data_IF_816272802120
#
_entry.id   IF_816272802120
#
_cell.length_a   1.000
_cell.length_b   1.000
_cell.length_c   1.000
_cell.angle_alpha   90.00
_cell.angle_beta   90.00
_cell.angle_gamma   90.00
#
_symmetry.space_group_name_H-M   'P 1'
#
loop_
_entity.id
_entity.type
_entity.pdbx_description
1 polymer ?
#
# COMPACT_ATOMS: atom_id res chain seq x y z
N UNK A 1 5.34 -13.15 -0.62
CA UNK A 1 4.78 -11.97 -1.30
C UNK A 1 5.13 -11.93 -2.84
N UNK A 2 6.08 -12.50 -3.58
CA UNK A 2 6.64 -12.12 -4.65
C UNK A 2 6.03 -12.75 -5.74
N UNK A 3 4.71 -13.89 -5.15
CA UNK A 3 3.91 -14.76 -6.53
C UNK A 3 3.07 -13.83 -7.72
N UNK A 4 3.11 -13.98 -8.95
CA UNK A 4 2.60 -12.98 -9.94
C UNK A 4 1.15 -12.84 -9.03
N UNK A 5 0.53 -13.73 -8.45
CA UNK A 5 -1.19 -13.35 -8.11
C UNK A 5 -0.87 -12.33 -6.86
N UNK A 6 0.25 -11.90 -6.32
CA UNK A 6 0.35 -10.89 -5.09
C UNK A 6 0.72 -9.39 -5.93
N UNK A 7 0.32 -9.31 -6.52
CA UNK A 7 0.57 -7.60 -7.38
C UNK A 7 -0.44 -7.58 -7.91
N UNK A 8 -0.76 -6.14 -7.83
CA UNK A 8 -1.75 -5.80 -8.81
C UNK A 8 -0.97 -4.23 -9.33
N UNK A 9 -0.18 -4.46 -10.80
CA UNK A 9 0.41 -3.23 -11.76
C UNK A 9 -0.89 -2.37 -12.36
N UNK A 10 -0.05 -1.35 -12.08
CA UNK A 10 -1.38 -0.50 -12.82
C UNK A 10 -1.25 -0.82 -14.54
N UNK A 11 -0.18 -0.86 -14.84
CA UNK A 11 -0.21 -1.68 -16.64
C UNK A 11 0.30 -2.99 -16.90
N UNK A 12 -0.88 -3.77 -16.22
CA UNK A 12 -0.13 -5.55 -16.07
C UNK A 12 0.76 -5.96 -17.23
N UNK A 13 0.78 -5.18 -18.45
CA UNK A 13 1.04 -5.89 -19.86
C UNK A 13 2.93 -5.48 -19.51
N UNK A 14 3.31 -4.68 -19.09
CA UNK A 14 4.63 -4.14 -18.73
C UNK A 14 5.50 -4.56 -17.51
N UNK A 15 4.81 -5.49 -17.01
CA UNK A 15 5.19 -6.24 -15.71
C UNK A 15 5.52 -7.16 -15.94
N UNK A 16 6.56 -8.20 -15.08
CA UNK A 16 6.64 -9.48 -15.37
C UNK A 16 6.91 -9.83 -14.01
N UNK A 17 6.43 -11.29 -13.24
CA UNK A 17 6.24 -11.23 -11.73
C UNK A 17 6.97 -12.57 -11.34
N UNK A 18 8.18 -12.98 -12.25
CA UNK A 18 8.41 -14.28 -11.79
C UNK A 18 9.14 -14.67 -10.75
N UNK A 19 8.42 -15.73 -9.79
CA UNK A 19 9.51 -16.06 -8.99
C UNK A 19 9.47 -15.08 -7.10
N UNK A 20 10.39 -15.06 -7.29
CA UNK A 20 10.79 -13.92 -6.14
C UNK A 20 11.19 -12.10 -6.38
N UNK A 21 10.79 -12.23 -7.83
CA UNK A 21 11.19 -11.10 -8.57
C UNK A 21 9.42 -10.46 -9.08
N UNK A 22 9.82 -9.10 -9.22
CA UNK A 22 8.65 -8.11 -9.41
C UNK A 22 9.48 -7.00 -10.09
N UNK A 23 9.30 -7.03 -11.40
CA UNK A 23 9.91 -6.42 -12.57
C UNK A 23 9.27 -5.48 -13.76
N UNK A 24 9.36 -4.48 -13.42
CA UNK A 24 8.57 -3.26 -14.51
C UNK A 24 9.86 -3.76 -16.01
N UNK A 25 8.91 -4.32 -17.03
CA UNK A 25 10.40 -4.63 -18.38
C UNK A 25 9.91 -3.42 -18.88
N UNK A 26 9.46 -2.70 -19.20
CA UNK A 26 8.91 -1.40 -20.04
C UNK A 26 8.53 0.01 -19.35
N UNK A 27 8.85 1.01 -19.96
CA UNK A 27 9.01 2.01 -19.24
C UNK A 27 7.51 2.60 -19.20
N UNK A 28 7.12 3.65 -18.06
CA UNK A 28 5.88 4.25 -17.87
C UNK A 28 6.02 4.95 -18.60
N UNK A 29 4.42 5.75 -18.86
CA UNK A 29 4.45 7.19 -19.57
C UNK A 29 3.55 7.67 -18.96
N UNK A 30 3.14 9.25 -18.88
CA UNK A 30 2.66 9.98 -17.93
C UNK A 30 1.05 9.80 -18.13
N UNK A 31 0.75 9.50 -17.25
CA UNK A 31 -0.68 9.53 -17.04
C UNK A 31 -1.81 10.74 -16.62
N UNK A 32 -2.97 10.89 -17.14
CA UNK A 32 -3.48 12.12 -16.66
C UNK A 32 -3.78 12.25 -15.03
N UNK A 33 -4.16 13.81 -15.14
CA UNK A 33 -4.19 14.50 -13.86
C UNK A 33 -3.19 14.28 -13.30
N UNK A 34 -2.51 13.88 -11.67
CA UNK A 34 -1.63 14.75 -10.44
C UNK A 34 -0.54 13.71 -10.62
N UNK A 35 0.83 15.15 -11.41
CA UNK A 35 1.89 14.38 -11.57
C UNK A 35 2.21 13.14 -10.42
N UNK A 36 2.37 12.22 -10.85
CA UNK A 36 2.95 10.90 -9.89
C UNK A 36 3.61 9.90 -11.09
N UNK A 37 4.36 8.90 -9.98
CA UNK A 37 5.02 8.10 -10.83
C UNK A 37 4.26 7.00 -12.26
N UNK A 38 4.87 7.14 -13.39
CA UNK A 38 4.12 6.63 -14.19
C UNK A 38 3.76 5.08 -14.25
N UNK A 39 4.56 3.84 -13.57
CA UNK A 39 4.55 2.91 -13.16
C UNK A 39 4.33 2.48 -12.19
N UNK A 40 3.60 1.77 -11.05
CA UNK A 40 3.64 1.09 -10.19
C UNK A 40 2.95 -0.51 -9.72
N UNK A 41 3.58 -1.63 -9.28
CA UNK A 41 2.77 -2.34 -8.62
C UNK A 41 2.40 -2.49 -7.36
N UNK A 42 1.30 -2.29 -6.74
CA UNK A 42 1.19 -2.48 -5.24
C UNK A 42 1.13 -3.93 -4.95
N UNK A 43 1.59 -4.44 -3.79
CA UNK A 43 1.44 -5.73 -2.97
C UNK A 43 0.24 -5.85 -2.73
N UNK A 44 -0.89 -6.68 -3.07
CA UNK A 44 -2.05 -7.13 -2.87
C UNK A 44 -2.50 -8.20 -1.56
N UNK A 45 -1.38 -9.26 -1.81
CA UNK A 45 -1.54 -9.74 -0.61
C UNK A 45 -0.93 -9.32 0.89
N UNK A 46 -2.01 -10.16 2.03
CA UNK A 46 -1.45 -9.11 3.52
C UNK A 46 -2.10 -7.94 3.34
N UNK A 47 -1.62 -7.66 4.38
CA UNK A 47 -2.39 -6.40 5.34
C UNK A 47 -1.89 -4.89 5.04
N UNK A 48 -2.37 -3.86 4.90
CA UNK A 48 -2.20 -2.97 5.53
C UNK A 48 -1.39 -2.33 6.38
N UNK A 49 -0.23 -1.48 6.14
CA UNK A 49 0.04 -1.15 7.46
C UNK A 49 0.03 0.30 8.15
N UNK A 50 0.04 0.32 9.91
CA UNK A 50 -0.14 1.77 10.42
C UNK A 50 1.58 2.35 10.29
N UNK A 51 2.44 1.11 10.38
CA UNK A 51 3.33 1.44 10.19
C UNK A 51 4.17 0.37 9.53
N UNK A 52 5.54 0.71 9.18
CA UNK A 52 5.89 -0.23 8.16
C UNK A 52 7.46 0.05 8.52
N UNK A 53 7.83 -1.05 8.30
CA UNK A 53 9.86 -1.07 8.01
C UNK A 53 9.63 -1.72 6.45
N UNK A 54 9.93 -1.20 5.26
CA UNK A 54 9.89 -2.23 4.23
C UNK A 54 11.24 -2.63 3.64
N UNK A 55 11.87 -3.84 3.91
CA UNK A 55 13.44 -4.03 3.16
C UNK A 55 12.80 -4.99 1.88
N UNK A 56 14.18 -4.26 1.06
CA UNK A 56 14.11 -5.12 -0.51
C UNK A 56 15.48 -5.03 -0.58
N UNK A 57 15.70 -5.49 -2.12
CA UNK A 57 16.11 -5.44 -2.81
C UNK A 57 16.47 -4.98 -4.40
N UNK A 58 16.97 -4.07 -5.07
CA UNK A 58 16.48 -3.21 -6.18
C UNK A 58 17.85 -3.03 -7.23
N UNK A 59 17.23 -2.87 -8.13
CA UNK A 59 17.94 -2.81 -9.16
C UNK A 59 17.36 -1.56 -10.43
N UNK A 60 18.57 -0.96 -11.06
CA UNK A 60 18.05 0.18 -12.20
C UNK A 60 18.44 -0.92 -13.30
N UNK A 61 17.67 -1.30 -14.30
CA UNK A 61 18.04 -2.05 -15.48
C UNK A 61 18.02 -1.18 -16.55
N UNK A 62 17.78 -0.17 -16.65
CA UNK A 62 17.58 1.23 -17.47
C UNK A 62 19.10 1.06 -17.89
N UNK A 63 19.85 1.15 -19.13
CA UNK A 63 21.55 0.86 -19.27
C UNK A 63 22.19 2.14 -18.83
N UNK A 64 23.11 2.17 -17.93
CA UNK A 64 24.14 3.91 -17.38
C UNK A 64 24.12 4.34 -17.93
N UNK A 65 23.95 4.41 -19.36
CA UNK A 65 24.90 5.49 -20.38
C UNK A 65 23.85 6.56 -20.44
N UNK A 66 22.14 5.98 -19.96
CA UNK A 66 20.86 7.01 -19.38
C UNK A 66 21.01 7.80 -18.35
N UNK A 67 21.11 9.16 -17.91
CA UNK A 67 21.35 10.00 -17.17
C UNK A 67 20.15 10.40 -15.97
N UNK A 68 19.16 9.90 -16.56
CA UNK A 68 18.11 10.27 -14.95
C UNK A 68 17.22 8.69 -15.15
N UNK A 69 17.99 7.47 -14.41
CA UNK A 69 17.54 6.39 -14.27
C UNK A 69 16.87 6.53 -12.54
N UNK A 70 15.78 5.79 -12.77
CA UNK A 70 15.11 5.62 -10.87
C UNK A 70 14.50 4.27 -10.64
N UNK A 71 13.94 4.33 -9.67
CA UNK A 71 13.05 3.38 -9.30
C UNK A 71 12.43 3.51 -8.34
N UNK A 72 11.24 3.78 -7.49
CA UNK A 72 10.57 4.01 -6.37
C UNK A 72 10.35 2.60 -5.35
N UNK A 73 10.00 2.85 -4.44
CA UNK A 73 9.63 2.13 -3.23
C UNK A 73 7.66 2.99 -2.90
N UNK A 74 6.60 2.49 -2.82
CA UNK A 74 5.77 3.04 -2.38
C UNK A 74 5.50 2.37 -1.05
N UNK A 75 4.63 3.45 -0.68
CA UNK A 75 4.24 2.92 0.91
C UNK A 75 2.99 3.78 1.14
N UNK A 76 2.64 3.79 2.20
CA UNK A 76 1.01 4.37 2.69
C UNK A 76 -0.49 4.50 1.60
N UNK A 77 -0.14 3.98 0.64
CA UNK A 77 -1.23 3.63 -0.77
C UNK A 77 -2.02 3.38 0.08
N UNK A 78 -3.18 4.32 -1.10
CA UNK A 78 -4.92 4.28 -0.90
C UNK A 78 -5.05 4.08 -1.95
N UNK A 79 -4.60 4.84 -2.78
CA UNK A 79 -5.15 4.84 -4.61
C UNK A 79 -4.38 5.44 -5.46
N UNK A 80 -5.12 5.47 -6.46
CA UNK A 80 -3.84 6.08 -7.14
C UNK A 80 -3.42 7.33 -7.53
N UNK A 81 -4.58 7.88 -6.71
CA UNK A 81 -3.52 9.59 -6.12
C UNK A 81 -2.99 9.56 -4.88
N UNK A 82 -3.10 8.97 -3.92
CA UNK A 82 -2.89 9.48 -2.84
C UNK A 82 -2.01 7.98 -2.41
N UNK A 83 -0.65 8.31 -1.94
CA UNK A 83 0.02 7.42 -1.27
C UNK A 83 1.73 8.13 -1.70
N UNK A 84 2.52 7.67 -0.58
CA UNK A 84 4.43 8.02 -0.69
C UNK A 84 4.74 7.39 -1.24
N UNK A 85 5.88 7.65 -2.00
CA UNK A 85 7.06 6.95 -2.12
C UNK A 85 8.42 7.78 -2.24
N UNK A 86 9.32 6.70 -2.15
CA UNK A 86 10.57 6.99 -1.99
C UNK A 86 11.15 7.12 -3.21
N UNK A 87 12.11 8.01 -3.92
CA UNK A 87 12.33 7.94 -5.43
C UNK A 87 13.98 7.84 -5.19
N UNK A 88 14.24 6.92 -5.94
CA UNK A 88 15.84 6.16 -5.53
C UNK A 88 16.44 6.63 -7.17
N UNK A 89 17.79 7.35 -7.33
CA UNK A 89 18.03 6.99 -8.81
C UNK A 89 19.76 7.38 -8.45
N UNK A 90 20.51 7.50 -9.28
CA UNK A 90 21.68 7.42 -9.77
C UNK A 90 22.26 8.43 -9.78
N UNK A 91 21.36 9.68 -10.27
CA UNK A 91 22.19 10.78 -10.24
C UNK A 91 21.66 11.99 -9.68
N UNK A 92 22.15 13.49 -9.45
CA UNK A 92 21.68 14.47 -9.07
C UNK A 92 21.79 15.51 -10.10
N UNK A 93 22.32 14.99 -11.31
CA UNK A 93 22.93 15.98 -12.28
C UNK A 93 21.80 16.63 -13.41
N UNK A 94 21.21 16.26 -13.72
CA UNK A 94 19.81 17.28 -14.22
C UNK A 94 18.72 17.77 -13.44
N UNK A 95 18.65 17.08 -12.03
CA UNK A 95 17.56 17.42 -10.87
C UNK A 95 17.96 16.39 -9.65
N UNK A 96 17.55 16.54 -8.81
CA UNK A 96 18.23 16.35 -7.22
C UNK A 96 17.01 15.07 -7.49
N UNK A 97 16.92 14.19 -7.96
CA UNK A 97 15.69 12.91 -8.36
C UNK A 97 15.41 12.47 -6.98
N UNK A 98 16.79 11.98 -6.17
CA UNK A 98 16.47 11.65 -5.06
C UNK A 98 15.59 12.21 -3.72
N UNK A 99 14.88 11.86 -3.49
CA UNK A 99 13.59 12.09 -2.16
C UNK A 99 12.50 11.30 -1.84
N UNK A 100 11.82 11.49 -1.34
CA UNK A 100 10.53 11.33 -0.05
C UNK A 100 9.43 12.14 -0.80
N UNK A 101 8.66 11.69 -1.16
CA UNK A 101 7.50 12.47 -1.84
C UNK A 101 6.13 12.00 -1.41
N UNK A 102 4.78 12.63 -1.28
CA UNK A 102 3.25 12.28 -0.86
C UNK A 102 2.74 12.79 -2.51
N UNK A 103 2.18 11.72 -3.04
CA UNK A 103 0.63 12.05 -3.66
C UNK A 103 -0.48 11.87 -3.12
N UNK A 104 -1.29 13.30 -2.86
CA UNK A 104 -2.40 13.52 -2.53
C UNK A 104 -3.35 14.16 -2.69
N UNK A 105 -3.97 13.74 -3.89
CA UNK A 105 -5.08 14.05 -5.33
C UNK A 105 -4.51 15.39 -5.66
N UNK A 106 -3.08 15.92 -5.65
CA UNK A 106 -2.81 16.70 -6.39
C UNK A 106 -1.06 16.49 -6.88
N UNK A 107 -0.85 17.11 -7.92
CA UNK A 107 0.73 16.94 -7.53
C UNK A 107 1.61 16.41 -6.58
N UNK A 108 2.58 15.79 -6.64
CA UNK A 108 3.32 15.70 -5.58
C UNK A 108 3.98 16.47 -4.98
N UNK A 109 4.53 16.51 -4.01
CA UNK A 109 4.83 17.43 -3.19
C UNK A 109 6.10 16.81 -2.33
N UNK A 110 7.49 17.35 -2.85
CA UNK A 110 8.64 16.95 -1.93
C UNK A 110 8.78 16.92 -0.16
N UNK A 111 9.43 15.96 0.20
CA UNK A 111 9.14 16.33 1.86
C UNK A 111 10.34 15.93 2.52
N UNK A 112 11.48 15.50 1.96
CA UNK A 112 12.78 14.83 2.21
C UNK A 112 13.58 16.20 2.75
N UNK A 113 13.97 15.96 3.89
CA UNK A 113 14.31 17.03 4.95
C UNK A 113 15.99 17.29 4.01
N UNK A 114 16.66 16.63 3.51
CA UNK A 114 17.95 16.82 2.37
C UNK A 114 17.64 17.79 1.33
N UNK A 115 16.97 18.36 1.02
CA UNK A 115 15.90 19.07 -0.10
C UNK A 115 16.32 20.66 0.35
N UNK A 116 16.71 21.78 0.05
CA UNK A 116 17.12 22.90 0.71
C UNK A 116 16.40 23.68 -0.84
N UNK A 117 15.89 23.16 -1.93
CA UNK A 117 15.33 23.92 -3.36
C UNK A 117 16.71 24.09 -4.36
N UNK A 118 17.71 23.59 -4.20
CA UNK A 118 18.98 23.43 -5.32
C UNK A 118 19.29 21.98 -4.69
N UNK A 119 20.17 21.31 -3.32
CA UNK A 119 20.65 20.50 -3.38
C UNK A 119 19.52 18.85 -2.56
N UNK A 120 19.98 18.18 -2.92
CA UNK A 120 18.86 16.89 -2.29
C UNK A 120 20.10 16.09 -1.96
N UNK A 121 19.10 14.62 -1.25
CA UNK A 121 19.85 13.59 -1.08
C UNK A 121 20.97 12.88 -2.22
N UNK A 122 22.03 12.22 -1.48
CA UNK A 122 22.94 11.75 -2.18
C UNK A 122 22.18 10.59 -3.27
N UNK A 123 23.19 10.13 -4.46
CA UNK A 123 22.97 9.00 -5.54
C UNK A 123 22.36 8.01 -4.41
N UNK A 124 21.48 7.24 -4.80
CA UNK A 124 20.97 5.96 -4.01
C UNK A 124 21.42 5.08 -4.60
N UNK A 125 21.21 4.51 -6.12
CA UNK A 125 21.62 3.46 -6.59
C UNK A 125 22.61 3.88 -7.90
N UNK A 126 23.61 3.60 -7.83
CA UNK A 126 24.62 4.80 -8.86
C UNK A 126 24.98 3.64 -10.32
N UNK A 127 24.45 1.62 -10.14
CA UNK A 127 25.54 1.08 -11.21
C UNK A 127 23.77 0.35 -11.38
N UNK A 128 24.09 -0.54 -11.65
CA UNK A 128 23.54 -1.62 -12.51
C UNK A 128 23.35 -2.85 -11.28
N UNK A 129 24.32 -2.73 -10.24
CA UNK A 129 24.23 -3.88 -9.77
C UNK A 129 22.85 -4.10 -8.38
N UNK A 130 22.72 -4.93 -7.48
CA UNK A 130 22.02 -5.20 -6.75
C UNK A 130 21.85 -3.94 -5.13
N UNK A 131 21.16 -3.03 -4.99
CA UNK A 131 21.18 -2.27 -3.75
C UNK A 131 20.35 -3.01 -2.69
N UNK A 132 20.38 -2.90 -1.26
CA UNK A 132 19.87 -3.25 -0.33
C UNK A 132 18.96 -1.82 0.09
N UNK A 133 17.52 -1.97 -0.02
CA UNK A 133 16.76 -0.90 0.62
C UNK A 133 15.84 -1.15 1.94
N UNK A 134 16.35 -0.42 2.59
CA UNK A 134 15.26 -0.22 3.67
C UNK A 134 14.34 1.37 4.06
N UNK A 135 13.47 1.19 3.93
CA UNK A 135 12.01 2.27 3.77
C UNK A 135 11.79 2.07 5.33
N UNK A 136 11.65 2.97 6.51
CA UNK A 136 10.95 3.07 7.86
C UNK A 136 9.91 4.04 7.39
N UNK A 137 8.92 3.62 8.37
CA UNK A 137 7.80 4.83 8.44
C UNK A 137 6.93 5.04 9.62
N UNK A 138 6.99 5.42 10.31
CA UNK A 138 5.95 5.99 11.96
C UNK A 138 5.23 6.57 11.66
N UNK A 139 3.94 6.10 11.42
CA UNK A 139 2.70 7.17 11.73
C UNK A 139 2.30 7.38 12.38
N UNK A 140 2.56 7.11 13.71
CA UNK A 140 2.27 7.74 15.10
C UNK A 140 3.29 9.27 15.39
N UNK A 141 4.45 9.25 14.81
CA UNK A 141 5.28 10.53 14.96
C UNK A 141 4.87 10.73 13.19
N UNK A 142 5.46 10.10 12.36
CA UNK A 142 5.14 10.81 10.53
C UNK A 142 6.74 10.25 10.47
N UNK A 143 7.41 10.16 11.14
CA UNK A 143 8.81 9.76 10.88
C UNK A 143 9.16 8.66 9.31
N UNK A 144 9.36 9.51 8.18
CA UNK A 144 9.87 8.56 7.05
C UNK A 144 11.59 8.03 7.30
N UNK A 145 12.11 7.62 7.51
CA UNK A 145 13.84 7.11 6.93
C UNK A 145 14.08 6.23 5.65
N UNK A 146 14.91 6.59 4.99
CA UNK A 146 15.48 5.46 4.29
C UNK A 146 16.75 5.24 4.44
N UNK A 147 17.29 3.93 3.95
CA UNK A 147 18.62 3.30 4.45
C UNK A 147 18.82 2.50 3.49
N UNK A 148 19.81 2.78 2.75
CA UNK A 148 20.74 2.25 1.66
C UNK A 148 22.26 0.98 1.94
N UNK A 149 22.10 0.18 1.49
CA UNK A 149 23.15 -0.86 1.50
C UNK A 149 23.73 -0.96 2.89
N UNK A 150 22.87 -1.39 4.03
CA UNK A 150 22.92 -1.89 5.49
C UNK A 150 23.39 -0.98 6.21
N UNK A 151 23.59 0.88 5.50
CA UNK A 151 23.65 1.66 6.90
C UNK A 151 23.41 2.01 7.51
N UNK A 152 23.48 2.65 8.66
CA UNK A 152 23.01 2.59 10.30
C UNK A 152 22.48 4.07 9.90
N UNK A 153 23.11 4.82 9.29
CA UNK A 153 22.57 6.58 9.03
C UNK A 153 21.58 6.40 7.64
N UNK A 154 20.39 7.35 7.89
CA UNK A 154 19.39 7.03 6.96
C UNK A 154 19.96 8.26 5.87
N UNK A 155 19.64 7.59 4.57
CA UNK A 155 20.29 8.69 3.01
C UNK A 155 19.28 9.37 3.05
N UNK A 156 17.89 9.20 3.98
CA UNK A 156 16.67 10.15 3.42
C UNK A 156 16.45 9.97 4.22
N UNK A 157 15.44 11.24 5.10
CA UNK A 157 14.22 11.93 6.14
C UNK A 157 13.36 12.35 5.83
N UNK A 158 12.34 12.29 6.94
CA UNK A 158 11.14 13.23 6.30
C UNK A 158 10.22 13.14 7.46
N UNK A 159 8.92 14.20 7.77
CA UNK A 159 8.31 13.68 8.76
C UNK A 159 7.06 14.49 7.97
N UNK A 160 5.96 13.57 7.79
CA UNK A 160 4.79 13.90 7.41
C UNK A 160 3.46 12.56 7.89
N UNK A 161 2.41 13.39 8.21
CA UNK A 161 0.95 12.22 8.96
C UNK A 161 -0.13 11.82 7.56
N UNK A 162 -0.46 12.85 6.77
CA UNK A 162 -1.30 13.14 5.80
C UNK A 162 -1.81 11.07 5.49
N UNK A 163 -1.41 10.36 5.08
CA UNK A 163 -1.82 8.85 5.50
C UNK A 163 -1.84 7.95 6.87
N UNK A 164 -2.76 7.44 7.18
CA UNK A 164 -2.60 6.82 8.75
C UNK A 164 -2.06 5.40 8.46
N UNK A 165 -2.50 4.64 7.07
CA UNK A 165 -2.54 3.84 7.04
C UNK A 165 -1.72 3.22 5.42
N UNK A 166 -1.72 2.04 5.03
CA UNK A 166 -2.00 2.17 3.26
C UNK A 166 -0.73 0.59 2.77
N UNK A 167 -0.63 0.58 1.84
CA UNK A 167 0.03 -0.69 1.15
C UNK A 167 1.06 -0.28 0.86
N UNK A 168 2.08 -0.96 0.49
CA UNK A 168 3.48 -1.09 -0.33
C UNK A 168 3.74 -1.16 -2.02
N UNK A 169 4.53 -1.02 -2.16
CA UNK A 169 4.32 -1.38 -3.51
C UNK A 169 6.10 -1.25 -4.25
N UNK A 170 6.41 -1.09 -5.46
CA UNK A 170 7.61 -1.07 -6.33
C UNK A 170 7.13 -0.19 -7.57
N UNK A 171 8.21 0.45 -8.35
CA UNK A 171 7.82 1.05 -9.17
C UNK A 171 8.63 2.02 -10.24
N UNK A 172 8.29 2.78 -11.13
CA UNK A 172 9.22 4.02 -12.13
C UNK A 172 8.51 4.66 -12.33
N UNK A 173 8.98 6.50 -12.63
CA UNK A 173 8.43 7.25 -13.88
C UNK A 173 8.51 6.27 -14.87
N UNK A 174 10.11 6.71 -15.42
CA UNK A 174 10.04 6.67 -16.80
C UNK A 174 11.06 5.79 -17.26
N UNK A 175 11.77 4.53 -16.46
CA UNK A 175 12.99 3.51 -16.45
C UNK A 175 11.97 2.05 -16.07
N UNK A 176 12.88 1.38 -16.01
CA UNK A 176 12.21 0.01 -16.17
C UNK A 176 14.08 -0.53 -15.12
N UNK A 177 13.31 -1.54 -14.32
CA UNK A 177 14.34 -1.87 -12.93
C UNK A 177 13.64 -2.95 -12.25
N UNK A 178 13.77 -3.45 -11.28
CA UNK A 178 13.45 -4.77 -10.15
C UNK A 178 13.75 -4.56 -8.86
N UNK A 179 13.00 -5.29 -8.35
CA UNK A 179 12.80 -5.53 -6.70
C UNK A 179 12.89 -7.27 -6.70
N UNK A 180 13.87 -7.64 -5.48
CA UNK A 180 13.50 -8.98 -5.16
C UNK A 180 13.28 -8.90 -3.44
N UNK A 181 13.14 -10.16 -2.69
CA UNK A 181 13.35 -10.18 -1.75
C UNK A 181 13.37 -9.42 -0.63
N UNK A 182 11.74 -8.68 -0.90
CA UNK A 182 10.95 -8.01 0.15
C UNK A 182 10.05 -8.43 0.87
N UNK A 183 10.94 -7.51 2.16
CA UNK A 183 10.07 -8.40 3.50
C UNK A 183 9.65 -7.04 4.21
N UNK A 184 8.65 -7.18 5.02
CA UNK A 184 7.44 -6.12 5.45
C UNK A 184 7.80 -6.60 7.28
N UNK A 185 7.63 -5.56 7.95
CA UNK A 185 7.70 -5.91 9.20
C UNK A 185 7.01 -4.66 9.66
N UNK A 186 6.19 -4.47 10.93
CA UNK A 186 5.50 -3.13 11.08
C UNK A 186 4.19 -3.49 12.20
N UNK A 187 3.16 -2.58 12.11
CA UNK A 187 2.12 -2.92 12.72
C UNK A 187 0.87 -2.76 11.69
N UNK A 188 0.24 -4.07 11.19
CA UNK A 188 -0.92 -4.13 10.20
C UNK A 188 -1.82 -3.33 11.21
N UNK A 189 -2.90 -2.68 10.49
CA UNK A 189 -4.34 -2.24 10.62
C UNK A 189 -4.92 -2.39 11.80
N UNK A 190 -5.14 -4.42 11.54
CA UNK A 190 -5.56 -4.82 12.66
C UNK A 190 -5.08 -5.58 13.67
N UNK A 191 -3.91 -5.18 14.29
CA UNK A 191 -2.60 -5.36 14.60
C UNK A 191 -2.61 -4.39 15.71
N UNK A 192 -2.36 -3.62 16.57
CA UNK A 192 -1.59 -2.79 17.41
C UNK A 192 -2.20 -1.24 17.52
N UNK A 193 -3.00 -0.80 16.83
CA UNK A 193 -4.20 0.09 16.93
C UNK A 193 -5.41 -0.07 18.42
N UNK A 194 -5.45 0.71 19.46
CA UNK A 194 -6.40 1.02 19.96
C UNK A 194 -7.49 1.36 19.49
N UNK A 195 -8.22 -0.67 19.66
CA UNK A 195 -9.95 -0.17 18.96
C UNK A 195 -10.64 0.16 20.13
N UNK A 196 -11.66 1.10 19.22
CA UNK A 196 -12.54 1.65 20.16
C UNK A 196 -13.58 0.78 20.81
N UNK A 197 -13.58 -0.64 19.77
CA UNK A 197 -14.35 -2.10 19.85
C UNK A 197 -13.16 -3.15 19.96
N UNK A 198 -13.84 -4.06 20.77
CA UNK A 198 -12.64 -4.96 20.76
C UNK A 198 -13.76 -6.47 21.49
N UNK A 199 -13.63 -7.41 20.61
CA UNK A 199 -14.30 -8.57 20.82
C UNK A 199 -13.35 -9.63 21.91
N UNK A 200 -13.44 -11.00 21.51
CA UNK A 200 -12.82 -11.91 22.31
C UNK A 200 -12.20 -13.27 21.37
N UNK A 201 -11.89 -14.07 22.05
CA UNK A 201 -11.59 -15.24 21.03
C UNK A 201 -12.38 -16.09 20.41
N UNK A 202 -13.85 -15.89 21.01
CA UNK A 202 -14.85 -16.64 20.29
C UNK A 202 -16.13 -15.58 19.79
N UNK A 203 -17.17 -16.40 19.26
CA UNK A 203 -17.77 -15.68 18.67
C UNK A 203 -18.56 -14.53 19.61
N UNK A 204 -18.77 -13.05 18.86
CA UNK A 204 -18.97 -11.69 19.24
C UNK A 204 -20.11 -11.25 18.20
N UNK A 205 -20.93 -10.10 19.27
CA UNK A 205 -21.90 -9.42 18.65
C UNK A 205 -20.99 -8.33 18.88
N UNK A 206 -20.23 -7.64 17.68
CA UNK A 206 -19.94 -5.42 18.06
C UNK A 206 -20.25 -5.06 17.94
N UNK A 207 -20.93 -3.84 17.84
CA UNK A 207 -21.29 -2.65 17.31
C UNK A 207 -20.51 -1.40 17.44
N UNK A 208 -19.78 -0.72 16.33
CA UNK A 208 -19.64 0.68 16.45
C UNK A 208 -20.96 1.36 16.63
N UNK A 209 -20.51 2.92 16.25
CA UNK A 209 -21.45 4.40 16.96
C UNK A 209 -21.86 5.02 15.57
N UNK A 210 -22.28 5.65 15.52
CA UNK A 210 -22.19 6.48 14.24
C UNK A 210 -21.33 7.18 13.67
N UNK A 211 -19.89 7.67 14.73
CA UNK A 211 -18.48 8.07 14.02
C UNK A 211 -17.64 7.18 13.79
N UNK A 212 -16.53 7.48 13.54
CA UNK A 212 -15.08 6.61 13.08
C UNK A 212 -14.79 5.99 14.28
N UNK A 213 -14.68 4.63 13.88
CA UNK A 213 -14.59 3.39 14.70
C UNK A 213 -13.12 2.58 14.20
N UNK A 214 -12.55 2.30 15.41
CA UNK A 214 -11.97 1.01 14.98
C UNK A 214 -12.21 -0.37 15.98
N UNK A 215 -12.75 -1.42 15.23
CA UNK A 215 -13.58 -2.33 15.48
C UNK A 215 -12.30 -4.03 15.09
N UNK A 216 -12.27 -4.60 16.46
CA UNK A 216 -11.71 -5.87 16.13
C UNK A 216 -11.82 -7.16 17.34
N UNK A 217 -12.42 -7.87 16.18
CA UNK A 217 -13.29 -9.21 16.65
C UNK A 217 -12.44 -10.17 17.27
N UNK A 218 -11.18 -10.32 16.28
CA UNK A 218 -10.45 -11.10 17.31
C UNK A 218 -10.45 -12.68 16.69
N UNK A 219 -10.80 -13.67 17.31
CA UNK A 219 -11.05 -14.83 17.04
C UNK A 219 -12.78 -15.24 17.43
N UNK A 220 -12.79 -16.46 16.40
CA UNK A 220 -14.25 -16.98 16.07
C UNK A 220 -15.31 -15.89 15.08
N UNK A 221 -16.36 -16.57 15.21
CA UNK A 221 -17.12 -16.34 13.41
C UNK A 221 -17.68 -15.32 14.59
N UNK A 222 -17.43 -13.68 14.15
CA UNK A 222 -17.78 -12.79 14.62
C UNK A 222 -19.27 -11.74 13.36
N UNK A 223 -19.84 -11.08 14.41
CA UNK A 223 -21.16 -10.18 13.70
C UNK A 223 -20.81 -9.17 13.92
N UNK A 224 -20.58 -7.97 13.19
CA UNK A 224 -19.55 -6.63 13.34
C UNK A 224 -20.61 -5.48 12.50
N UNK A 225 -21.18 -4.61 13.27
CA UNK A 225 -22.02 -3.59 12.77
C UNK A 225 -20.51 -2.33 13.14
N UNK A 226 -20.32 -1.22 11.58
CA UNK A 226 -20.01 -0.41 11.78
C UNK A 226 -20.80 0.79 12.44
N UNK A 227 -21.58 0.94 11.70
CA UNK A 227 -22.79 1.84 11.80
C UNK A 227 -22.22 3.04 10.71
N UNK A 228 -21.74 3.69 10.65
CA UNK A 228 -21.43 4.84 9.82
C UNK A 228 -20.14 5.63 10.56
N UNK A 229 -19.73 6.79 9.92
CA UNK A 229 -18.30 7.13 9.99
C UNK A 229 -17.39 6.51 8.88
N UNK A 230 -15.91 7.10 9.02
CA UNK A 230 -15.15 6.40 8.39
C UNK A 230 -14.24 5.07 9.28
N UNK A 231 -14.67 4.27 9.21
CA UNK A 231 -14.70 3.09 10.19
C UNK A 231 -13.21 2.17 9.46
N UNK A 232 -12.60 1.60 10.75
CA UNK A 232 -11.57 0.45 10.46
C UNK A 232 -12.17 -0.64 11.25
N UNK A 233 -12.56 -1.52 10.42
CA UNK A 233 -13.04 -2.90 11.06
C UNK A 233 -12.35 -4.14 10.62
N UNK A 234 -11.87 -5.12 11.87
CA UNK A 234 -11.16 -6.10 11.24
C UNK A 234 -12.39 -7.51 12.03
N UNK A 235 -12.47 -7.93 10.87
CA UNK A 235 -13.23 -9.40 11.81
C UNK A 235 -12.30 -10.38 12.45
N UNK A 236 -11.27 -10.82 11.94
CA UNK A 236 -9.76 -11.55 12.51
C UNK A 236 -10.21 -13.14 12.39
N UNK A 237 -10.05 -13.73 12.74
CA UNK A 237 -9.83 -15.35 12.82
C UNK A 237 -11.36 -16.05 12.84
N UNK A 238 -12.09 -16.73 11.56
CA UNK A 238 -12.76 -17.17 11.94
C UNK A 238 -13.95 -17.02 10.72
N UNK A 239 -15.38 -17.54 10.33
CA UNK A 239 -16.69 -16.69 9.77
C UNK A 239 -17.03 -15.57 9.88
N UNK A 240 -16.79 -14.40 9.81
CA UNK A 240 -17.01 -13.18 10.16
C UNK A 240 -17.54 -12.55 9.05
N UNK A 241 -19.15 -11.86 9.85
CA UNK A 241 -20.01 -11.23 9.04
C UNK A 241 -19.96 -9.73 9.58
N UNK A 242 -19.26 -8.81 8.52
CA UNK A 242 -19.40 -7.34 8.99
C UNK A 242 -19.84 -6.30 7.59
N UNK A 243 -20.55 -5.50 8.77
CA UNK A 243 -21.59 -4.27 7.80
C UNK A 243 -21.00 -2.91 8.54
N UNK A 244 -20.64 -1.85 8.18
CA UNK A 244 -19.66 -0.71 8.02
C UNK A 244 -20.83 0.04 7.70
N UNK A 245 -21.35 0.38 7.02
CA UNK A 245 -22.71 1.04 6.78
C UNK A 245 -22.42 2.45 5.84
N UNK A 246 -22.37 3.42 6.29
CA UNK A 246 -21.66 4.54 5.19
C UNK A 246 -20.28 5.83 5.84
N UNK A 247 -19.71 6.46 5.36
CA UNK A 247 -18.54 6.84 5.56
C UNK A 247 -17.65 5.95 4.75
N UNK A 248 -16.36 6.45 4.63
CA UNK A 248 -15.25 5.87 3.43
C UNK A 248 -14.17 4.25 4.71
N UNK A 249 -15.00 3.39 4.64
CA UNK A 249 -14.70 2.21 5.34
C UNK A 249 -12.99 1.30 5.03
N UNK A 250 -12.49 1.08 5.88
CA UNK A 250 -11.55 -0.17 5.89
C UNK A 250 -11.94 -1.41 6.48
N UNK A 251 -12.31 -2.03 5.66
CA UNK A 251 -12.96 -3.78 5.89
C UNK A 251 -11.65 -4.64 5.70
N UNK A 252 -11.40 -5.38 6.77
CA UNK A 252 -10.61 -6.96 7.08
C UNK A 252 -11.45 -7.98 7.20
N UNK A 253 -11.74 -8.79 6.49
CA UNK A 253 -11.97 -10.33 7.27
C UNK A 253 -11.49 -10.82 7.75
N UNK A 254 -10.33 -11.00 7.35
CA UNK A 254 -8.77 -11.79 7.62
C UNK A 254 -8.63 -13.18 7.19
N UNK A 255 -8.87 -14.23 8.08
CA UNK A 255 -8.59 -16.06 7.96
C UNK A 255 -9.98 -16.56 8.06
N UNK A 256 -10.31 -17.11 7.08
CA UNK A 256 -11.66 -17.63 7.30
C UNK A 256 -12.60 -17.27 6.21
N UNK A 257 -13.71 -18.09 5.93
CA UNK A 257 -14.80 -17.66 4.64
C UNK A 257 -15.43 -16.15 5.17
N UNK A 258 -15.56 -15.19 5.19
CA UNK A 258 -15.97 -14.08 5.36
C UNK A 258 -17.00 -13.16 4.32
N UNK A 259 -17.81 -12.76 5.40
CA UNK A 259 -19.11 -11.76 4.28
C UNK A 259 -18.65 -10.49 4.79
N UNK A 260 -18.44 -9.65 3.58
CA UNK A 260 -18.08 -7.94 4.01
C UNK A 260 -18.86 -6.87 3.45
N UNK A 261 -19.72 -6.10 3.83
CA UNK A 261 -20.76 -5.40 3.33
C UNK A 261 -19.87 -3.85 3.72
N UNK A 262 -20.05 -2.91 2.94
CA UNK A 262 -19.35 -1.45 3.66
C UNK A 262 -20.59 -0.83 3.15
N UNK A 263 -21.34 -0.48 2.36
CA UNK A 263 -22.47 0.04 2.13
C UNK A 263 -21.97 1.65 1.06
N UNK A 264 -22.05 2.62 2.07
CA UNK A 264 -21.97 3.74 0.99
C UNK A 264 -20.97 4.38 1.33
N UNK A 265 -20.23 4.96 0.28
CA UNK A 265 -19.09 5.87 0.50
C UNK A 265 -17.39 5.11 -0.36
N UNK A 266 -16.17 5.67 -0.79
CA UNK A 266 -15.36 5.19 -0.96
C UNK A 266 -14.50 4.25 -0.15
N UNK A 267 -14.89 3.00 -0.52
CA UNK A 267 -14.73 1.98 0.75
C UNK A 267 -13.42 0.90 -0.11
N UNK A 268 -12.88 0.11 1.12
CA UNK A 268 -11.28 -0.74 0.62
C UNK A 268 -12.00 -1.75 1.62
N UNK A 269 -11.91 -3.29 0.55
CA UNK A 269 -12.71 -4.41 1.36
C UNK A 269 -11.30 -5.14 0.86
N UNK A 270 -11.07 -5.50 1.95
CA UNK A 270 -9.99 -7.12 1.51
C UNK A 270 -10.50 -8.12 3.15
N UNK A 271 -10.51 -9.14 1.76
CA UNK A 271 -11.20 -10.78 2.23
C UNK A 271 -10.35 -11.31 3.27
N UNK A 272 -9.25 -12.13 2.51
CA UNK A 272 -8.46 -13.11 3.09
C UNK A 272 -8.16 -13.88 2.01
N UNK A 273 -7.26 -15.12 2.77
CA UNK A 273 -6.69 -15.99 2.20
C UNK A 273 -7.70 -17.03 1.67
N UNK A 274 -9.34 -16.85 2.34
CA UNK A 274 -10.05 -17.95 2.02
C UNK A 274 -11.18 -17.39 1.41
N UNK A 275 -12.03 -18.15 0.79
CA UNK A 275 -13.07 -17.82 -0.05
C UNK A 275 -13.59 -17.05 0.27
N UNK A 276 -13.83 -15.51 -0.27
CA UNK A 276 -14.76 -14.63 0.66
C UNK A 276 -15.86 -14.20 -0.44
N UNK A 277 -16.77 -13.02 0.73
CA UNK A 277 -17.97 -12.56 -0.25
C UNK A 277 -17.80 -10.95 0.07
N UNK A 278 -17.60 -10.50 -0.57
CA UNK A 278 -17.25 -8.68 -0.79
C UNK A 278 -18.42 -8.15 -1.55
N UNK A 279 -18.76 -7.23 -0.83
CA UNK A 279 -19.83 -6.46 -1.69
C UNK A 279 -19.46 -4.92 -0.85
N UNK A 280 -19.04 -3.57 -1.69
CA UNK A 280 -19.10 -2.58 -1.52
C UNK A 280 -20.40 -1.51 -1.10
N UNK A 281 -20.79 -1.87 -2.17
CA UNK A 281 -22.11 -0.64 -2.55
C UNK A 281 -21.72 0.42 -3.48
N UNK A 282 -22.67 1.95 -3.14
CA UNK A 282 -22.53 2.81 -4.03
C UNK A 282 -21.31 3.37 -3.34
N UNK A 283 -20.11 3.95 -4.53
CA UNK A 283 -18.96 4.44 -3.81
C UNK A 283 -17.67 3.81 -5.08
N UNK A 284 -16.52 4.88 -5.34
CA UNK A 284 -15.27 4.32 -6.08
C UNK A 284 -14.86 3.74 -5.40
N UNK A 285 -14.84 2.27 -5.25
CA UNK A 285 -14.11 0.63 -4.67
C UNK A 285 -13.07 0.17 -5.24
N UNK A 286 -12.32 0.06 -3.48
CA UNK A 286 -11.62 -1.19 -3.70
C UNK A 286 -11.65 -2.10 -3.19
N UNK A 287 -11.42 -3.37 -4.11
CA UNK A 287 -12.30 -4.37 -3.23
C UNK A 287 -11.15 -5.82 -3.98
N UNK A 288 -10.31 -6.27 -3.05
CA UNK A 288 -9.28 -7.28 -2.80
C UNK A 288 -10.00 -8.49 -2.00
N UNK A 289 -9.90 -9.47 -2.61
CA UNK A 289 -10.33 -11.16 -2.53
C UNK A 289 -8.99 -11.53 -1.90
N UNK A 290 -8.06 -11.17 -2.73
CA UNK A 290 -6.89 -11.72 -2.05
C UNK A 290 -6.32 -13.12 -2.70
N UNK A 291 -6.42 -14.32 -1.59
CA UNK A 291 -6.29 -15.97 -1.91
C UNK A 291 -7.94 -16.18 -1.52
N UNK A 292 -8.29 -17.76 -2.52
CA UNK A 292 -9.07 -18.11 -2.64
C UNK A 292 -10.17 -17.81 -4.18
N UNK A 293 -11.43 -18.23 -3.62
CA UNK A 293 -12.25 -18.18 -4.77
C UNK A 293 -13.68 -16.98 -4.51
N UNK A 294 -13.47 -15.62 -4.59
CA UNK A 294 -14.23 -14.63 -4.04
C UNK A 294 -15.13 -14.35 -5.18
N UNK A 295 -16.12 -13.75 -4.23
CA UNK A 295 -17.52 -12.77 -5.01
C UNK A 295 -17.05 -11.76 -4.52
N UNK A 296 -16.57 -10.83 -5.52
CA UNK A 296 -16.83 -9.33 -5.39
C UNK A 296 -17.45 -8.53 -6.46
N UNK A 297 -18.33 -7.87 -5.68
CA UNK A 297 -19.33 -6.52 -5.53
C UNK A 297 -18.88 -5.81 -5.39
N UNK A 298 -18.43 -4.66 -6.60
CA UNK A 298 -18.43 -3.60 -6.53
C UNK A 298 -19.50 -2.48 -5.91
N UNK A 299 -20.59 -2.13 -7.28
CA UNK A 299 -21.55 -1.83 -7.05
C UNK A 299 -21.31 -0.48 -7.69
N UNK A 300 -22.85 0.54 -7.55
CA UNK A 300 -22.62 1.45 -8.23
C UNK A 300 -21.26 2.58 -8.22
N UNK A 301 -20.38 2.57 -9.35
CA UNK A 301 -19.21 3.72 -9.01
C UNK A 301 -18.40 3.43 -10.07
N UNK A 302 -17.10 4.07 -10.09
CA UNK A 302 -15.70 3.55 -10.61
C UNK A 302 -15.17 2.36 -9.99
N UNK A 303 -15.23 1.33 -9.89
CA UNK A 303 -14.73 0.37 -9.01
C UNK A 303 -13.92 -0.26 -9.31
N UNK A 304 -12.46 -0.51 -8.60
CA UNK A 304 -11.40 -1.45 -9.01
C UNK A 304 -11.50 -2.59 -8.19
N UNK A 305 -11.55 -4.30 -8.91
CA UNK A 305 -11.41 -5.34 -8.27
C UNK A 305 -10.39 -6.38 -8.21
N UNK A 306 -9.89 -6.53 -7.73
CA UNK A 306 -8.74 -7.68 -7.81
C UNK A 306 -9.53 -8.91 -7.42
N UNK A 307 -9.61 -9.93 -8.04
CA UNK A 307 -9.88 -11.56 -8.04
C UNK A 307 -8.58 -11.95 -8.06
N UNK A 308 -8.10 -13.15 -7.71
CA UNK A 308 -7.39 -14.45 -8.06
C UNK A 308 -7.76 -14.36 -9.07
N UNK A 309 -6.68 -14.74 -10.21
CA UNK A 309 -6.32 -15.66 -11.43
C UNK A 309 -6.41 -17.30 -11.51
#
# INVERSE_FOLDING_TARGET
>A
MNGAGNWAPVTPSKWRLPGNQVILAEAGVARPGPRRPFEYAVLTVGPEFASVEIEATVRLDTPVSVSNRDVIIVFGYRSDTQFYYVHLSQDNTIYPHNGIFVVNNADRLRLDHQWNGQVGAPPAVTDAQWHRVRVRHCVATGEIAVYMDGSATPLMTATDRTFGTGRVGFGSFDNIGRMRDMALTGTPVCAGVASTVVGTDGRDLLSGTSGADVVSGLGGDDLVWGLGGDDVVCGGDGRDVVLTGSGNDQVYGGAGSDVLSSGRGDDSLYGGPDPDVLNAGPGNDHLYGTQGTDVLIGGPGDDTTHADS
#
